data_IF_648715724000
#
_entry.id   IF_648715724000
#
_cell.length_a   1.000
_cell.length_b   1.000
_cell.length_c   1.000
_cell.angle_alpha   90.00
_cell.angle_beta   90.00
_cell.angle_gamma   90.00
#
_symmetry.space_group_name_H-M   'P 1'
#
loop_
_entity.id
_entity.type
_entity.pdbx_description
1 polymer ?
#
# COMPACT_ATOMS: atom_id res chain seq x y z
N UNK A 1 -0.03 7.76 -3.10
CA UNK A 1 0.56 7.85 -4.72
C UNK A 1 -0.49 6.89 -4.89
N UNK A 2 -0.18 5.51 -4.20
CA UNK A 2 -0.79 4.33 -5.23
C UNK A 2 -2.33 4.37 -5.57
N UNK A 3 -3.36 5.09 -4.47
CA UNK A 3 -4.74 5.57 -4.55
C UNK A 3 -5.16 6.27 -5.90
N UNK A 4 -4.23 7.01 -5.98
CA UNK A 4 -5.02 8.13 -7.26
C UNK A 4 -3.80 8.75 -8.14
N UNK A 5 -2.46 7.83 -8.10
CA UNK A 5 -1.77 8.07 -9.51
C UNK A 5 -2.22 7.45 -10.53
N UNK A 6 -3.09 6.16 -10.44
CA UNK A 6 -3.77 5.81 -11.65
C UNK A 6 -5.30 6.53 -12.68
N UNK A 7 -4.77 7.62 -11.66
CA UNK A 7 -6.52 8.67 -12.04
C UNK A 7 -5.87 9.56 -13.37
N UNK A 8 -6.44 9.81 -14.24
CA UNK A 8 -6.09 10.62 -15.24
C UNK A 8 -6.14 12.20 -15.27
N UNK A 9 -5.14 12.64 -14.27
CA UNK A 9 -4.96 13.92 -13.28
C UNK A 9 -3.62 13.76 -12.65
N UNK A 10 -2.94 15.17 -12.48
CA UNK A 10 -2.45 15.32 -11.63
C UNK A 10 -2.39 15.54 -9.94
N UNK A 11 -1.66 14.61 -9.50
CA UNK A 11 -1.24 14.98 -8.47
C UNK A 11 -0.08 15.31 -7.78
N UNK A 12 -0.09 16.46 -6.93
CA UNK A 12 1.01 16.70 -6.02
C UNK A 12 1.36 16.34 -4.93
N UNK A 13 2.44 15.64 -4.37
CA UNK A 13 2.68 15.14 -2.90
C UNK A 13 3.72 15.82 -2.26
N UNK A 14 3.52 16.43 -1.09
CA UNK A 14 4.06 17.05 -0.32
C UNK A 14 4.21 16.58 0.83
N UNK A 15 5.47 17.19 2.02
CA UNK A 15 5.54 16.01 3.33
C UNK A 15 6.40 17.09 3.83
N UNK A 16 6.64 16.82 5.13
CA UNK A 16 7.58 17.42 6.48
C UNK A 16 9.03 17.22 6.07
N UNK A 17 9.98 17.72 6.51
CA UNK A 17 11.68 17.44 6.79
C UNK A 17 11.61 15.94 6.50
N UNK A 18 10.76 15.04 7.57
CA UNK A 18 11.28 13.67 7.53
C UNK A 18 10.77 12.93 6.56
N UNK A 19 9.57 13.13 6.18
CA UNK A 19 8.88 12.45 4.98
C UNK A 19 10.13 12.44 3.75
N UNK A 20 10.13 13.87 3.63
CA UNK A 20 10.62 14.74 2.19
C UNK A 20 12.54 14.00 2.22
N UNK A 21 12.32 13.82 3.32
CA UNK A 21 14.26 12.57 3.45
C UNK A 21 13.87 11.60 2.52
N UNK A 22 12.82 10.68 2.87
CA UNK A 22 12.30 9.57 2.36
C UNK A 22 12.64 8.69 1.21
N UNK A 23 13.15 8.07 0.49
CA UNK A 23 13.26 7.76 -1.05
C UNK A 23 11.98 7.06 -1.15
N UNK A 24 10.94 7.39 -2.30
CA UNK A 24 9.67 6.73 -2.91
C UNK A 24 9.66 6.18 -4.38
N UNK A 25 10.88 5.67 -4.49
CA UNK A 25 11.36 5.00 -5.56
C UNK A 25 10.88 3.32 -5.34
N UNK A 26 10.56 2.69 -4.27
CA UNK A 26 9.64 1.53 -4.14
C UNK A 26 8.40 1.25 -4.07
N UNK A 27 8.48 2.21 -4.11
CA UNK A 27 6.27 3.14 -4.15
C UNK A 27 5.98 3.10 -6.17
N UNK A 28 6.84 3.98 -6.42
CA UNK A 28 6.94 4.76 -7.55
C UNK A 28 7.45 3.84 -8.81
N UNK A 29 8.02 2.82 -8.72
CA UNK A 29 8.76 1.67 -9.67
C UNK A 29 7.33 1.04 -10.25
N UNK A 30 6.28 0.46 -9.22
CA UNK A 30 5.64 -0.49 -9.33
C UNK A 30 4.14 0.47 -10.49
N UNK A 31 4.34 1.89 -10.04
CA UNK A 31 3.33 2.12 -10.18
C UNK A 31 3.66 3.27 -11.99
N UNK A 32 5.11 3.42 -12.03
CA UNK A 32 5.63 3.59 -13.58
C UNK A 32 5.52 2.46 -14.31
N UNK A 33 5.35 1.29 -13.93
CA UNK A 33 4.55 0.01 -14.39
C UNK A 33 3.34 -0.20 -15.05
N UNK A 34 2.44 0.90 -14.19
CA UNK A 34 1.22 0.90 -14.42
C UNK A 34 0.75 1.83 -15.66
N UNK A 35 1.87 2.73 -16.08
CA UNK A 35 2.10 3.76 -16.95
C UNK A 35 1.63 4.97 -16.10
N UNK A 36 2.30 5.34 -14.58
CA UNK A 36 2.07 6.44 -14.14
C UNK A 36 3.00 7.02 -14.20
N UNK A 37 3.40 8.46 -14.41
CA UNK A 37 4.27 9.12 -15.18
C UNK A 37 4.39 10.19 -13.80
N UNK A 38 5.76 10.32 -13.32
CA UNK A 38 6.66 11.21 -12.11
C UNK A 38 6.86 12.43 -13.10
N UNK A 39 6.08 13.46 -13.06
CA UNK A 39 6.42 14.66 -14.01
C UNK A 39 7.31 15.70 -13.16
N UNK A 40 7.24 15.44 -11.82
CA UNK A 40 8.36 15.85 -11.30
C UNK A 40 8.52 15.07 -8.92
N UNK A 41 10.04 15.07 -9.50
CA UNK A 41 10.57 14.59 -7.94
C UNK A 41 11.76 15.34 -7.56
N UNK A 42 12.16 15.31 -6.45
CA UNK A 42 13.52 15.92 -6.20
C UNK A 42 14.79 14.81 -6.13
N UNK A 43 15.58 14.40 -6.62
CA UNK A 43 17.00 13.77 -6.75
C UNK A 43 16.62 12.47 -5.70
N UNK A 44 16.45 11.33 -6.18
CA UNK A 44 16.53 9.73 -5.94
C UNK A 44 15.30 9.74 -5.03
N UNK A 45 14.00 10.17 -6.11
CA UNK A 45 12.78 9.76 -6.07
C UNK A 45 11.65 10.29 -4.77
N UNK A 46 12.23 11.71 -4.10
CA UNK A 46 11.91 12.23 -2.86
C UNK A 46 10.67 13.36 -3.37
N UNK A 47 10.26 13.75 -2.24
CA UNK A 47 9.36 15.05 -2.03
C UNK A 47 10.17 16.01 -2.43
N UNK A 48 9.16 16.99 -2.96
CA UNK A 48 8.04 16.81 -3.55
C UNK A 48 8.13 16.21 -4.89
N UNK A 49 6.40 15.36 -4.95
CA UNK A 49 6.53 14.54 -6.16
C UNK A 49 5.30 14.80 -6.32
N UNK A 50 5.46 15.42 -8.03
CA UNK A 50 4.05 15.57 -9.34
C UNK A 50 4.33 14.09 -10.03
N UNK A 51 2.60 13.08 -9.42
CA UNK A 51 2.48 12.35 -10.79
C UNK A 51 1.28 12.56 -11.56
N UNK A 52 1.17 12.13 -12.66
CA UNK A 52 -0.20 12.31 -13.35
C UNK A 52 -0.54 10.68 -14.16
N UNK A 53 -1.47 10.16 -14.06
CA UNK A 53 -1.48 8.93 -14.13
C UNK A 53 -1.75 8.63 -15.82
N UNK A 54 -1.62 7.75 -16.29
CA UNK A 54 -2.29 7.40 -17.88
C UNK A 54 -3.78 7.57 -17.84
N UNK A 55 -4.51 7.63 -19.24
CA UNK A 55 -6.03 7.29 -18.90
C UNK A 55 -6.44 5.72 -19.14
N UNK A 56 -5.53 4.74 -19.54
CA UNK A 56 -5.68 3.43 -18.42
C UNK A 56 -4.78 2.96 -18.12
N UNK A 57 -4.72 2.91 -16.26
CA UNK A 57 -3.58 1.95 -16.08
C UNK A 57 -3.51 0.40 -16.50
N UNK A 58 -2.12 0.15 -16.71
CA UNK A 58 -1.95 -1.22 -16.75
C UNK A 58 -1.93 -2.01 -15.05
N UNK A 59 -2.47 -3.04 -15.32
CA UNK A 59 -2.80 -3.70 -14.45
C UNK A 59 -1.12 -4.76 -14.34
N UNK A 60 -0.54 -5.18 -13.30
CA UNK A 60 0.72 -5.79 -13.15
C UNK A 60 0.78 -6.85 -12.24
N UNK A 61 2.00 -7.67 -12.45
CA UNK A 61 2.28 -8.68 -11.67
C UNK A 61 3.20 -8.46 -10.83
N UNK A 62 3.31 -7.82 -9.40
CA UNK A 62 4.43 -7.03 -8.78
C UNK A 62 4.79 -7.90 -7.37
N UNK A 63 6.08 -8.43 -7.61
CA UNK A 63 7.03 -9.07 -7.10
C UNK A 63 7.57 -8.26 -5.58
N UNK A 64 6.68 -8.04 -4.31
CA UNK A 64 7.55 -6.81 -3.34
C UNK A 64 8.63 -7.20 -3.30
N UNK A 65 9.81 -6.47 -3.59
CA UNK A 65 11.45 -6.73 -3.26
C UNK A 65 11.75 -6.86 -1.71
N UNK A 66 11.11 -6.15 -1.10
CA UNK A 66 11.23 -5.96 0.39
C UNK A 66 10.19 -6.39 1.47
N UNK A 67 10.21 -6.45 2.68
CA UNK A 67 9.09 -6.93 3.91
C UNK A 67 8.61 -5.44 3.64
N UNK A 68 7.65 -5.20 2.85
CA UNK A 68 6.91 -3.66 2.96
C UNK A 68 5.66 -3.30 2.69
N UNK A 69 4.74 -3.68 3.57
CA UNK A 69 3.25 -3.55 3.83
C UNK A 69 3.10 -2.43 2.90
N UNK A 70 3.56 -1.02 3.25
CA UNK A 70 3.34 -0.17 1.99
C UNK A 70 3.20 -0.30 0.76
N UNK A 71 4.22 -0.62 0.23
CA UNK A 71 4.14 -1.29 -1.22
C UNK A 71 3.34 -2.19 -1.59
N UNK A 72 2.82 -3.01 -1.03
CA UNK A 72 2.24 -3.95 -1.28
C UNK A 72 0.80 -2.92 -1.40
N UNK A 73 0.36 -2.63 -0.02
CA UNK A 73 -1.26 -1.85 -0.02
C UNK A 73 -0.88 -0.74 -0.84
N UNK A 74 0.26 0.01 -2.14
CA UNK A 74 -0.02 1.44 -3.30
C UNK A 74 -0.21 0.50 -4.25
N UNK A 75 -0.18 -0.71 -4.37
CA UNK A 75 0.01 -1.53 -5.58
C UNK A 75 -1.54 -1.78 -5.11
N UNK A 76 -2.15 -2.39 -4.53
CA UNK A 76 -3.33 -2.85 -4.46
C UNK A 76 -4.25 -1.85 -4.33
N UNK A 77 -3.85 -0.83 -3.76
CA UNK A 77 -5.28 0.73 -4.24
C UNK A 77 -4.66 0.99 -5.17
N UNK A 78 -3.78 0.86 -6.51
CA UNK A 78 -3.84 1.50 -7.41
C UNK A 78 -4.40 0.30 -8.47
N UNK A 79 -4.43 -0.59 -8.19
CA UNK A 79 -5.20 -1.86 -9.06
C UNK A 79 -6.28 -1.22 -9.00
N UNK A 80 -7.23 -1.12 -7.74
CA UNK A 80 -9.00 -0.62 -7.79
C UNK A 80 -9.05 0.56 -9.03
N UNK A 81 -8.85 1.12 -9.65
CA UNK A 81 -8.81 1.89 -10.94
C UNK A 81 -8.10 1.58 -11.91
N UNK A 82 -7.68 0.16 -12.13
CA UNK A 82 -7.16 -0.17 -13.25
C UNK A 82 -7.72 -1.21 -13.87
N UNK A 83 -8.22 -1.36 -15.09
CA UNK A 83 -9.36 -2.53 -15.42
C UNK A 83 -8.23 -3.84 -15.20
N UNK A 84 -8.80 -4.55 -15.07
CA UNK A 84 -8.07 -6.30 -14.96
C UNK A 84 -7.83 -6.63 -13.59
N UNK A 85 -6.82 -7.47 -13.61
CA UNK A 85 -6.45 -8.39 -12.45
C UNK A 85 -5.61 -7.49 -11.98
N UNK A 86 -4.89 -6.42 -11.17
CA UNK A 86 -3.25 -6.33 -10.64
C UNK A 86 -3.34 -7.61 -8.95
N UNK A 87 -2.02 -8.47 -9.59
CA UNK A 87 -1.36 -9.07 -8.74
C UNK A 87 -0.44 -8.99 -7.83
N UNK A 88 -0.52 -8.98 -6.62
CA UNK A 88 0.83 -8.64 -5.87
C UNK A 88 1.55 -10.07 -4.94
N UNK A 89 2.79 -10.22 -4.95
CA UNK A 89 3.40 -11.21 -4.45
C UNK A 89 3.91 -10.72 -3.54
N UNK A 90 3.88 -11.36 -2.26
CA UNK A 90 4.49 -10.99 -0.75
C UNK A 90 5.23 -12.23 -0.38
N UNK A 91 6.32 -12.45 -1.01
CA UNK A 91 7.09 -13.36 -0.25
C UNK A 91 7.57 -13.74 1.66
N UNK A 92 7.33 -12.52 2.28
CA UNK A 92 7.65 -12.73 3.57
C UNK A 92 5.90 -12.08 4.05
N UNK A 93 4.99 -12.45 4.74
CA UNK A 93 4.00 -11.98 4.92
C UNK A 93 4.20 -10.61 6.29
N UNK A 94 3.73 -9.42 5.35
CA UNK A 94 3.23 -8.42 5.91
C UNK A 94 2.02 -8.10 6.98
N UNK A 95 1.81 -6.85 7.42
CA UNK A 95 0.20 -6.50 7.95
C UNK A 95 -0.26 -6.81 6.94
N UNK A 96 -1.68 -7.16 7.22
CA UNK A 96 -2.55 -7.74 6.20
C UNK A 96 -4.11 -6.68 6.09
N UNK A 97 -3.85 -5.37 6.93
CA UNK A 97 -4.48 -4.39 6.73
C UNK A 97 -6.07 -4.10 5.74
N UNK A 98 -4.76 -4.06 4.81
CA UNK A 98 -5.30 -3.91 3.05
C UNK A 98 -6.22 -4.63 2.49
N UNK A 99 -5.86 -5.80 2.78
CA UNK A 99 -5.94 -7.00 1.97
C UNK A 99 -7.75 -7.29 2.44
N UNK A 100 -7.65 -7.06 3.92
CA UNK A 100 -8.94 -7.47 4.96
C UNK A 100 -10.12 -6.44 4.97
N UNK A 101 -9.17 -5.36 5.06
CA UNK A 101 -10.59 -3.86 4.78
C UNK A 101 -10.99 -4.16 2.96
N UNK A 102 -10.14 -3.86 2.37
CA UNK A 102 -10.86 -4.49 0.79
C UNK A 102 -11.91 -5.16 0.74
N UNK A 103 -11.65 -6.07 0.96
CA UNK A 103 -12.53 -7.83 0.96
C UNK A 103 -13.60 -7.06 1.88
N UNK A 104 -13.77 -6.46 3.03
CA UNK A 104 -14.41 -5.99 3.75
C UNK A 104 -15.86 -4.92 3.19
N UNK A 105 -14.38 -4.15 2.50
CA UNK A 105 -15.81 -3.05 1.59
C UNK A 105 -16.78 -3.58 0.75
N UNK A 106 -16.17 -5.01 0.14
CA UNK A 106 -16.68 -5.47 -1.20
C UNK A 106 -15.62 -5.61 -2.23
N UNK A 107 -14.50 -5.59 -2.32
CA UNK A 107 -13.39 -5.53 -3.15
C UNK A 107 -13.55 -6.91 -3.11
N UNK A 108 -13.53 -7.56 -5.07
CA UNK A 108 -13.02 -8.94 -5.28
C UNK A 108 -11.50 -8.87 -5.43
N UNK A 109 -11.03 -9.61 -4.06
CA UNK A 109 -9.72 -9.53 -3.76
C UNK A 109 -9.39 -10.78 -3.39
N UNK A 110 -8.57 -11.69 -3.72
CA UNK A 110 -8.36 -13.16 -3.33
C UNK A 110 -6.67 -13.52 -2.42
N UNK A 111 -6.33 -14.23 -1.85
CA UNK A 111 -5.27 -14.23 -1.19
C UNK A 111 -4.91 -15.47 -1.52
N UNK A 112 -4.12 -16.37 -1.75
CA UNK A 112 -3.72 -17.65 -2.23
C UNK A 112 -2.09 -17.70 -1.34
N UNK A 113 -1.88 -18.66 -0.57
CA UNK A 113 -0.80 -18.76 0.24
C UNK A 113 0.16 -20.15 -0.50
N UNK A 114 1.33 -20.13 -1.13
CA UNK A 114 1.89 -21.32 -1.45
C UNK A 114 2.24 -22.18 -0.40
N UNK A 115 2.83 -23.61 -0.86
CA UNK A 115 4.12 -24.38 0.38
C UNK A 115 5.26 -23.83 0.92
N UNK A 116 5.48 -22.42 0.71
CA UNK A 116 6.46 -21.85 0.86
C UNK A 116 5.84 -20.93 1.97
N UNK A 117 5.09 -20.54 1.43
CA UNK A 117 4.55 -19.18 2.27
C UNK A 117 4.36 -17.90 1.62
N UNK A 118 4.68 -18.34 0.58
CA UNK A 118 4.73 -16.69 -0.46
C UNK A 118 3.37 -16.81 -0.81
N UNK A 119 2.43 -15.21 -0.62
CA UNK A 119 1.04 -15.24 -0.60
C UNK A 119 0.87 -14.59 -2.41
N UNK A 120 -0.12 -14.72 -2.47
CA UNK A 120 -0.59 -14.49 -4.15
C UNK A 120 -1.43 -13.56 -3.86
N UNK A 121 -1.38 -12.18 -4.18
CA UNK A 121 -2.93 -11.31 -4.21
C UNK A 121 -3.32 -10.93 -5.13
N UNK A 122 -4.82 -11.22 -5.39
CA UNK A 122 -5.19 -10.63 -6.60
C UNK A 122 -6.47 -9.94 -6.35
N UNK A 123 -6.33 -8.62 -7.09
CA UNK A 123 -7.09 -7.82 -6.89
C UNK A 123 -7.89 -7.60 -8.15
N UNK A 124 -8.88 -7.97 -8.43
CA UNK A 124 -10.16 -7.29 -10.02
C UNK A 124 -10.32 -5.83 -9.66
N UNK A 125 -9.82 -4.99 -10.34
CA UNK A 125 -9.98 -3.22 -10.35
C UNK A 125 -11.34 -3.47 -11.00
N UNK A 126 -11.22 -2.02 -10.77
CA UNK A 126 -12.81 -1.09 -11.20
C UNK A 126 -13.76 -1.68 -10.67
N UNK A 127 -13.89 -2.41 -9.22
CA UNK A 127 -15.09 -3.40 -9.16
C UNK A 127 -15.90 -2.13 -7.40
N UNK A 128 -16.54 -2.38 -7.41
CA UNK A 128 -17.68 -1.52 -6.46
C UNK A 128 -17.39 -1.72 -5.22
N UNK A 129 -16.85 -0.60 -4.18
CA UNK A 129 -17.16 -0.79 -2.59
C UNK A 129 -17.77 0.04 -2.07
N UNK A 130 -18.85 -0.65 -0.99
CA UNK A 130 -19.37 -0.38 -0.62
C UNK A 130 -18.94 0.35 1.20
N UNK A 131 -19.71 1.17 1.60
CA UNK A 131 -19.21 1.95 2.69
C UNK A 131 -19.56 1.01 3.94
N UNK A 132 -19.05 1.13 4.96
CA UNK A 132 -19.14 -0.01 6.05
C UNK A 132 -19.32 0.96 7.93
N UNK A 133 -19.20 0.13 8.31
CA UNK A 133 -19.13 0.18 9.68
C UNK A 133 -17.72 -0.44 10.59
N UNK A 134 -17.00 0.78 10.72
CA UNK A 134 -15.78 -0.02 11.24
C UNK A 134 -15.61 0.58 12.83
N UNK A 135 -15.05 -0.95 13.26
CA UNK A 135 -14.77 -0.49 14.94
C UNK A 135 -13.18 -0.83 14.58
N UNK A 136 -12.34 -0.01 14.92
CA UNK A 136 -11.21 0.00 15.26
C UNK A 136 -10.53 -0.26 16.30
N UNK A 137 -9.38 -1.24 15.98
CA UNK A 137 -9.14 -1.98 17.30
C UNK A 137 -7.91 -0.65 18.45
N UNK A 138 -7.45 -1.14 18.93
CA UNK A 138 -6.84 -0.45 20.12
C UNK A 138 -5.07 -1.11 19.60
N UNK A 139 -4.23 0.08 18.72
CA UNK A 139 -2.93 -0.03 18.89
C UNK A 139 -2.15 -0.54 19.30
N UNK A 140 -1.92 -1.83 18.63
CA UNK A 140 -0.57 -3.21 19.63
C UNK A 140 0.91 -2.01 19.77
N UNK A 141 1.18 -1.57 18.62
CA UNK A 141 2.14 -0.16 18.83
C UNK A 141 2.31 0.76 20.05
N UNK A 142 0.98 1.22 20.28
CA UNK A 142 1.24 2.18 20.91
C UNK A 142 0.83 1.42 22.72
N UNK A 143 0.12 0.51 22.52
CA UNK A 143 0.07 -1.00 23.63
C UNK A 143 1.57 -1.07 24.43
N UNK A 144 2.82 -1.10 23.43
CA UNK A 144 3.86 -1.92 23.86
C UNK A 144 4.33 -0.83 24.82
N UNK A 145 4.60 0.58 24.85
CA UNK A 145 5.04 1.52 25.70
C UNK A 145 4.41 1.18 26.98
N UNK A 146 3.62 1.23 27.55
CA UNK A 146 2.57 0.81 28.84
C UNK A 146 3.43 -0.43 29.32
N UNK A 147 3.18 -2.01 28.43
CA UNK A 147 3.48 -3.07 28.25
C UNK A 147 5.21 -3.22 29.11
N UNK A 148 6.12 -2.43 28.64
CA UNK A 148 7.62 -2.68 28.27
C UNK A 148 7.24 -1.70 29.82
N UNK A 149 6.60 -0.81 30.08
CA UNK A 149 6.92 0.06 31.04
C UNK A 149 6.62 -0.77 32.22
N UNK A 150 5.36 -1.56 32.45
CA UNK A 150 5.11 -2.66 33.61
C UNK A 150 6.09 -3.48 33.87
N UNK A 151 6.59 -4.26 32.62
CA UNK A 151 7.68 -5.12 32.77
C UNK A 151 8.87 -4.71 33.46
N UNK A 152 9.28 -3.81 33.19
CA UNK A 152 10.67 -3.39 33.94
C UNK A 152 10.53 -2.26 35.04
N UNK A 153 9.20 -1.81 35.97
CA UNK A 153 9.27 -1.20 37.00
C UNK A 153 8.66 -2.05 38.16
N UNK A 154 9.25 -2.45 38.77
CA UNK A 154 9.05 -3.38 39.90
C UNK A 154 7.85 -2.90 40.46
N UNK A 155 7.10 -3.77 41.43
CA UNK A 155 5.88 -3.62 41.90
C UNK A 155 4.54 -2.64 40.72
N UNK A 156 4.53 -2.89 39.69
CA UNK A 156 3.51 -2.29 38.36
C UNK A 156 2.73 -2.91 37.86
N UNK A 157 2.18 -3.94 38.88
CA UNK A 157 1.22 -4.84 38.80
C UNK A 157 -0.04 -4.11 38.80
#
# INVERSE_FOLDING_TARGET
MGLVGTYDMETTFIGDASLSGRPMGRVLDPLRQMGVQVLKAAPGDRMPITLRGPKHAAPITYRVPMASAQVKSAVLLAGLNTPGITTVIEPVMTRDHTEKMLKGFGANLTVETDERGVRHIFIEGQGKLTGQTIAVPGDPSSAGFPLVAALIVPGSD
#
